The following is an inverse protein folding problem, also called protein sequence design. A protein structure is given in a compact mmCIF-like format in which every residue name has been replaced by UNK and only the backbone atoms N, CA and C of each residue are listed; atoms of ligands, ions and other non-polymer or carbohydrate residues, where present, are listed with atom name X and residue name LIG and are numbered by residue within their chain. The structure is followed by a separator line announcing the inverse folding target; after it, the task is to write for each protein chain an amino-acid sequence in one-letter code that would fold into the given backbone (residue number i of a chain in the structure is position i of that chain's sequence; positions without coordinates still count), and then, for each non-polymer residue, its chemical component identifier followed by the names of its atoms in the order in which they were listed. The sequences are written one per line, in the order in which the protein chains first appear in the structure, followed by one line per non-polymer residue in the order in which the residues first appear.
data_IF_469034197280
#
_entry.id   IF_469034197280
#
_cell.length_a   1.000
_cell.length_b   1.000
_cell.length_c   1.000
_cell.angle_alpha   90.00
_cell.angle_beta   90.00
_cell.angle_gamma   90.00
#
_symmetry.space_group_name_H-M   'P 1'
#
loop_
_entity.id
_entity.type
_entity.pdbx_description
1 polymer ?
#
# COMPACT_ATOMS: atom_id res chain seq x y z
N UNK A 1 4.13 21.71 -18.64
CA UNK A 1 2.72 21.70 -18.69
C UNK A 1 2.65 20.00 -18.37
N UNK A 2 2.88 19.05 -19.51
CA UNK A 2 3.12 17.96 -19.28
C UNK A 2 4.15 17.24 -18.12
N UNK A 3 5.20 18.21 -18.64
CA UNK A 3 6.57 17.11 -17.42
C UNK A 3 6.14 17.09 -15.64
N UNK A 4 5.19 18.27 -15.12
CA UNK A 4 4.74 18.91 -13.95
C UNK A 4 3.50 17.83 -13.94
N UNK A 5 2.80 17.78 -14.94
CA UNK A 5 1.39 16.60 -14.95
C UNK A 5 2.42 15.39 -14.10
N UNK A 6 3.25 14.62 -14.88
CA UNK A 6 3.60 13.43 -14.88
C UNK A 6 4.27 13.72 -13.11
N UNK A 7 5.44 14.68 -13.36
CA UNK A 7 6.00 14.55 -11.51
C UNK A 7 5.01 14.50 -10.50
N UNK A 8 3.42 15.00 -10.69
CA UNK A 8 2.50 15.61 -9.31
C UNK A 8 2.09 13.88 -9.34
N UNK A 9 1.71 13.11 -10.58
CA UNK A 9 0.84 11.98 -10.34
C UNK A 9 1.83 10.47 -10.55
N UNK A 10 3.05 10.83 -10.85
CA UNK A 10 3.96 9.49 -10.87
C UNK A 10 3.97 8.59 -9.91
N UNK A 11 3.36 8.98 -8.48
CA UNK A 11 3.24 7.79 -7.23
C UNK A 11 2.16 8.08 -6.62
N UNK A 12 1.41 8.16 -7.50
CA UNK A 12 -0.33 7.49 -7.45
C UNK A 12 -0.98 6.07 -8.08
N UNK A 13 0.31 5.34 -8.71
CA UNK A 13 0.27 4.65 -9.90
C UNK A 13 0.41 3.48 -8.38
N UNK A 14 1.60 3.96 -7.40
CA UNK A 14 2.18 2.59 -6.38
C UNK A 14 0.88 3.26 -5.30
N UNK A 15 -0.05 3.86 -4.86
CA UNK A 15 -0.97 3.75 -4.14
C UNK A 15 -2.40 3.33 -4.96
N UNK A 16 -2.58 3.51 -5.97
CA UNK A 16 -3.81 2.90 -6.16
C UNK A 16 -3.60 1.66 -7.20
N UNK A 17 -2.02 0.79 -7.03
CA UNK A 17 -1.69 -0.56 -7.26
C UNK A 17 -1.58 -1.42 -5.97
N UNK A 18 -2.06 -0.81 -4.95
CA UNK A 18 -2.21 -1.50 -4.25
C UNK A 18 -1.15 -1.13 -2.95
N UNK A 19 -1.17 -0.52 -1.73
CA UNK A 19 -0.68 0.12 -0.59
C UNK A 19 0.83 -0.89 -0.79
N UNK A 20 1.90 -0.74 -0.74
CA UNK A 20 3.39 -1.59 -0.12
C UNK A 20 2.94 -2.11 1.52
N UNK A 21 2.82 -1.42 1.66
CA UNK A 21 2.44 -1.63 3.11
C UNK A 21 1.15 -3.03 3.47
N UNK A 22 -0.06 -2.49 2.77
CA UNK A 22 -1.02 -3.50 2.55
C UNK A 22 -0.72 -4.98 2.30
N UNK A 23 0.14 -4.65 0.84
CA UNK A 23 0.93 -6.24 0.36
C UNK A 23 1.60 -6.66 1.79
N UNK A 24 3.14 -5.82 2.56
CA UNK A 24 3.29 -6.56 3.26
C UNK A 24 2.61 -7.21 4.33
N UNK A 25 1.49 -6.61 4.69
CA UNK A 25 0.93 -6.97 6.15
C UNK A 25 0.28 -8.27 5.38
N UNK A 26 -0.29 -8.35 4.52
CA UNK A 26 -1.21 -9.37 4.11
C UNK A 26 0.09 -10.91 3.48
N UNK A 27 1.09 -10.50 3.61
CA UNK A 27 1.83 -11.46 3.10
C UNK A 27 2.88 -11.88 4.51
N UNK A 28 2.94 -11.05 5.62
CA UNK A 28 3.02 -11.48 7.26
C UNK A 28 2.34 -12.46 7.98
N UNK A 29 0.96 -11.76 7.89
CA UNK A 29 -0.14 -12.56 8.19
C UNK A 29 -0.27 -13.92 7.24
N UNK A 30 -0.21 -14.03 5.58
CA UNK A 30 -0.61 -15.55 5.36
C UNK A 30 0.37 -16.23 4.76
N UNK A 31 1.67 -16.00 4.37
CA UNK A 31 2.47 -16.72 4.15
C UNK A 31 3.64 -17.04 5.68
N UNK A 32 4.13 -15.67 6.41
CA UNK A 32 4.96 -15.92 7.50
C UNK A 32 3.91 -16.40 8.80
N UNK A 33 2.94 -16.25 8.96
CA UNK A 33 1.81 -16.97 10.10
C UNK A 33 2.12 -15.65 11.45
N UNK A 34 2.11 -14.44 11.13
CA UNK A 34 2.61 -13.48 12.10
C UNK A 34 1.38 -12.77 12.45
N UNK A 35 0.89 -12.55 13.88
CA UNK A 35 -0.27 -12.33 14.41
C UNK A 35 -0.82 -11.09 13.23
N UNK A 36 -2.07 -10.82 13.17
CA UNK A 36 -2.74 -9.83 12.17
C UNK A 36 -2.93 -8.85 13.53
N UNK A 37 -2.69 -7.58 12.89
CA UNK A 37 -2.68 -6.01 13.00
C UNK A 37 -4.55 -6.16 13.80
N UNK A 38 -4.52 -5.12 14.72
CA UNK A 38 -5.85 -4.94 15.45
C UNK A 38 -6.39 -4.09 14.78
N UNK A 39 -7.53 -4.80 14.26
CA UNK A 39 -8.51 -3.60 13.20
C UNK A 39 -8.96 -2.47 14.38
N UNK A 40 -8.97 -1.70 13.89
CA UNK A 40 -9.91 -0.17 14.81
C UNK A 40 -11.23 -0.74 15.09
N UNK A 41 -11.50 -0.70 16.80
CA UNK A 41 -12.59 -0.49 17.28
C UNK A 41 -13.38 0.84 16.96
N UNK A 42 -14.40 1.07 16.25
CA UNK A 42 -15.07 2.15 16.34
C UNK A 42 -15.74 2.75 17.62
#
# INVERSE_FOLDING_TARGET
DSLQHLFLFSRADTIYGGSDQVQRTIIAESVLGLPREPKGVF
#
